data_IF_199644566657
#
_entry.id   IF_199644566657
#
_cell.length_a   1.000
_cell.length_b   1.000
_cell.length_c   1.000
_cell.angle_alpha   90.00
_cell.angle_beta   90.00
_cell.angle_gamma   90.00
#
_symmetry.space_group_name_H-M   'P 1'
#
loop_
_entity.id
_entity.type
_entity.pdbx_description
1 polymer ?
#
# COMPACT_ATOMS: atom_id res chain seq x y z
N UNK A 1 6.37 -19.88 -33.34
CA UNK A 1 5.43 -19.21 -32.41
C UNK A 1 5.72 -18.62 -30.97
N UNK A 2 5.49 -17.70 -30.37
CA UNK A 2 5.58 -17.39 -29.21
C UNK A 2 4.56 -18.24 -28.08
N UNK A 3 5.33 -19.08 -27.37
CA UNK A 3 4.05 -19.99 -26.46
C UNK A 3 3.58 -18.45 -25.30
N UNK A 4 3.98 -17.74 -25.33
CA UNK A 4 3.48 -16.74 -24.38
C UNK A 4 2.28 -15.81 -24.68
N UNK A 5 1.47 -15.88 -24.11
CA UNK A 5 0.05 -15.31 -24.23
C UNK A 5 -0.26 -13.79 -23.34
N UNK A 6 -0.84 -12.96 -23.97
CA UNK A 6 -1.00 -11.49 -23.55
C UNK A 6 -2.25 -11.70 -22.18
N UNK A 7 -2.02 -10.82 -21.83
CA UNK A 7 -3.32 -10.62 -20.83
C UNK A 7 -2.86 -9.24 -19.78
N UNK A 8 -4.36 -8.59 -19.92
CA UNK A 8 -4.37 -7.08 -19.22
C UNK A 8 -4.08 -7.44 -17.96
N UNK A 9 -3.57 -6.56 -16.84
CA UNK A 9 -3.06 -7.11 -15.27
C UNK A 9 -4.35 -7.29 -14.63
N UNK A 10 -5.59 -6.51 -14.86
CA UNK A 10 -7.13 -7.04 -14.15
C UNK A 10 -7.60 -8.31 -13.97
N UNK A 11 -7.15 -8.88 -15.64
CA UNK A 11 -7.38 -10.39 -15.53
C UNK A 11 -6.74 -11.03 -14.99
N UNK A 12 -5.22 -10.83 -14.24
CA UNK A 12 -4.60 -11.84 -13.99
C UNK A 12 -4.17 -11.20 -11.72
N UNK A 13 -4.99 -10.32 -11.92
CA UNK A 13 -5.09 -9.38 -10.59
C UNK A 13 -6.15 -9.38 -9.86
N UNK A 14 -6.45 -9.68 -8.07
CA UNK A 14 -7.55 -10.11 -7.40
C UNK A 14 -8.21 -8.32 -7.76
N UNK A 15 -7.40 -7.20 -7.00
CA UNK A 15 -7.55 -6.14 -7.29
C UNK A 15 -6.32 -5.21 -7.85
N UNK A 16 -6.53 -3.89 -8.17
CA UNK A 16 -5.57 -2.69 -8.41
C UNK A 16 -5.70 -1.72 -8.18
N UNK A 17 -5.21 -0.63 -7.02
CA UNK A 17 -5.56 0.17 -6.37
C UNK A 17 -4.55 0.95 -6.35
N UNK A 18 -4.72 2.39 -5.68
CA UNK A 18 -3.48 3.61 -5.66
C UNK A 18 -3.15 4.02 -4.40
N UNK A 19 -3.86 2.96 -3.15
CA UNK A 19 -3.53 3.43 -2.03
C UNK A 19 -5.02 4.67 -1.71
N UNK A 20 -4.87 5.05 -0.09
CA UNK A 20 -5.08 6.31 -0.18
C UNK A 20 -4.15 7.12 1.41
N UNK A 21 -4.69 8.09 2.00
CA UNK A 21 -4.06 9.22 2.94
C UNK A 21 -5.20 9.21 4.15
N UNK A 22 -4.83 9.33 4.72
CA UNK A 22 -5.79 9.27 5.79
C UNK A 22 -5.91 10.94 6.44
N UNK A 23 -7.14 11.03 6.67
CA UNK A 23 -7.47 12.60 6.96
C UNK A 23 -6.26 13.34 7.80
N UNK A 24 -6.30 14.63 7.31
CA UNK A 24 -5.21 15.69 8.07
C UNK A 24 -3.74 15.16 8.17
N UNK A 25 -3.95 14.51 7.09
CA UNK A 25 -2.25 14.53 6.59
C UNK A 25 -1.05 14.36 7.23
N UNK A 26 0.32 14.35 7.66
CA UNK A 26 1.22 14.25 8.15
C UNK A 26 1.09 14.41 9.92
N UNK A 27 -0.06 15.19 10.26
CA UNK A 27 -0.24 15.94 11.90
C UNK A 27 -1.48 14.65 12.57
N UNK A 28 -1.58 13.19 11.17
CA UNK A 28 -2.53 12.68 11.78
C UNK A 28 -2.06 11.34 12.02
N UNK A 29 -0.64 11.23 11.49
CA UNK A 29 0.01 9.97 11.97
C UNK A 29 0.38 9.69 13.41
N UNK A 30 0.61 8.50 13.90
CA UNK A 30 0.76 8.16 15.12
C UNK A 30 1.92 7.84 15.72
N UNK A 31 2.49 7.71 17.15
CA UNK A 31 3.47 7.21 17.74
C UNK A 31 4.06 5.38 16.80
N UNK A 32 3.37 5.14 17.26
CA UNK A 32 2.85 3.17 16.80
C UNK A 32 1.54 3.00 16.29
N UNK A 33 1.62 1.59 15.84
CA UNK A 33 0.07 1.39 15.51
C UNK A 33 0.24 0.32 14.27
N UNK A 34 -0.58 0.45 13.32
CA UNK A 34 -0.14 -0.29 12.14
C UNK A 34 0.29 0.34 10.87
N UNK A 35 1.20 0.13 10.77
CA UNK A 35 2.16 0.47 9.16
C UNK A 35 1.11 0.52 8.19
N UNK A 36 1.52 2.40 7.72
CA UNK A 36 1.10 3.30 6.88
C UNK A 36 2.48 3.31 5.80
N UNK A 37 2.15 2.52 4.75
CA UNK A 37 3.47 2.81 3.61
C UNK A 37 3.30 3.66 3.09
N UNK A 38 3.99 4.64 2.55
CA UNK A 38 3.90 5.79 1.42
C UNK A 38 4.75 6.06 0.81
N UNK A 39 4.63 6.92 -0.62
CA UNK A 39 5.81 6.47 -1.54
C UNK A 39 7.58 6.86 -1.04
N UNK A 40 7.58 7.25 -0.35
CA UNK A 40 8.73 7.30 0.35
C UNK A 40 9.74 6.20 0.71
N UNK A 41 8.62 5.19 0.83
CA UNK A 41 9.44 4.07 1.51
C UNK A 41 9.28 3.18 0.51
N UNK A 42 9.02 3.46 -0.67
CA UNK A 42 9.07 2.18 -1.95
C UNK A 42 9.84 3.00 -3.11
N UNK A 43 11.43 2.76 -2.82
CA UNK A 43 12.67 3.05 -3.71
C UNK A 43 12.98 1.88 -4.58
N UNK A 44 13.27 2.21 -5.77
CA UNK A 44 13.59 1.53 -6.65
C UNK A 44 14.48 0.28 -6.43
N UNK A 45 13.59 -1.28 -6.74
CA UNK A 45 14.11 -2.49 -5.79
C UNK A 45 13.88 -2.77 -4.52
N UNK A 46 13.74 -1.39 -3.33
CA UNK A 46 13.53 -2.12 -2.60
C UNK A 46 12.84 -0.98 -1.66
N UNK A 47 12.43 -1.57 -0.45
CA UNK A 47 11.56 -1.15 0.63
C UNK A 47 12.08 -0.62 1.96
N UNK A 48 12.21 0.83 2.11
CA UNK A 48 12.94 1.48 3.37
C UNK A 48 11.41 1.61 4.40
N UNK A 49 12.39 1.44 5.60
CA UNK A 49 10.99 1.47 6.52
C UNK A 49 11.62 2.70 7.69
N UNK A 50 12.79 3.50 6.90
CA UNK A 50 13.11 4.95 7.43
C UNK A 50 12.02 5.85 7.59
N UNK A 51 11.48 6.31 8.27
CA UNK A 51 10.12 6.89 9.13
C UNK A 51 9.09 6.58 8.15
N UNK A 52 8.61 5.21 8.74
CA UNK A 52 7.45 4.48 8.32
C UNK A 52 6.56 4.98 9.21
N UNK A 53 5.62 5.81 8.42
CA UNK A 53 3.87 6.41 9.33
C UNK A 53 3.10 5.02 10.02
N UNK A 54 2.70 5.69 11.18
CA UNK A 54 1.94 4.74 11.65
C UNK A 54 0.41 5.25 11.60
N UNK A 55 -0.79 4.28 11.93
CA UNK A 55 -1.95 4.64 12.14
C UNK A 55 -2.53 4.00 13.33
N UNK A 56 -3.96 4.79 13.96
CA UNK A 56 -4.91 3.62 14.59
C UNK A 56 -5.36 3.13 13.81
N UNK A 57 -6.10 2.22 15.03
CA UNK A 57 -6.76 0.88 14.01
C UNK A 57 -8.34 1.69 13.73
N UNK A 58 -8.84 2.85 14.02
CA UNK A 58 -10.19 3.54 12.99
C UNK A 58 -9.91 4.55 12.00
N UNK A 59 -8.10 5.18 11.45
CA UNK A 59 -7.95 5.30 10.50
C UNK A 59 -7.38 4.29 9.76
N UNK A 60 -7.34 2.70 10.12
CA UNK A 60 -7.15 1.57 9.33
C UNK A 60 -8.40 0.90 8.80
N UNK A 61 -9.59 1.20 9.69
CA UNK A 61 -10.93 0.48 9.30
C UNK A 61 -11.32 1.33 8.45
N UNK A 62 -11.11 3.12 8.22
CA UNK A 62 -11.61 4.06 7.33
C UNK A 62 -11.01 3.61 5.55
N UNK A 63 -9.30 3.28 5.83
CA UNK A 63 -8.67 3.22 4.70
C UNK A 63 -8.68 1.47 4.27
N UNK A 64 -9.78 0.51 5.09
CA UNK A 64 -9.38 -0.56 4.71
C UNK A 64 -9.82 -0.98 3.33
N UNK A 65 -10.63 -0.49 2.09
CA UNK A 65 -10.41 -0.81 0.82
C UNK A 65 -8.99 -0.45 0.26
N UNK A 66 -7.87 -0.19 1.21
CA UNK A 66 -6.48 -0.01 0.19
C UNK A 66 -5.70 -1.01 1.02
N UNK A 67 -6.02 -1.37 2.17
CA UNK A 67 -5.52 -2.60 3.02
C UNK A 67 -4.63 -2.96 1.94
N UNK A 68 -3.11 -3.85 2.40
CA UNK A 68 -2.05 -4.70 1.71
C UNK A 68 -2.35 -6.20 2.57
N UNK A 69 -2.30 -6.91 1.86
CA UNK A 69 -1.81 -8.63 1.90
C UNK A 69 -0.79 -9.30 1.57
N UNK A 70 -0.13 -10.05 2.59
CA UNK A 70 1.24 -10.91 2.34
C UNK A 70 1.36 -11.25 0.71
N UNK A 71 2.19 -10.74 0.50
CA UNK A 71 2.96 -11.20 -1.11
C UNK A 71 1.99 -10.42 -2.47
N UNK A 72 1.24 -9.29 -1.69
CA UNK A 72 0.80 -8.02 -2.81
C UNK A 72 2.18 -7.40 -3.58
N UNK A 73 2.32 -6.55 -4.82
CA UNK A 73 3.01 -5.98 -5.10
C UNK A 73 2.82 -4.40 -5.03
N UNK A 74 3.92 -3.61 -4.35
CA UNK A 74 3.84 -2.42 -4.80
C UNK A 74 4.56 -1.68 -5.44
#
# INVERSE_FOLDING_TARGET
MSEWKEYKLKDVCLKIGSGAIPTGGKNSYKLQGIFHIISQNVLDFQFSRDDLAFIDDEQAYDLRNVTLEKDDIL
#
